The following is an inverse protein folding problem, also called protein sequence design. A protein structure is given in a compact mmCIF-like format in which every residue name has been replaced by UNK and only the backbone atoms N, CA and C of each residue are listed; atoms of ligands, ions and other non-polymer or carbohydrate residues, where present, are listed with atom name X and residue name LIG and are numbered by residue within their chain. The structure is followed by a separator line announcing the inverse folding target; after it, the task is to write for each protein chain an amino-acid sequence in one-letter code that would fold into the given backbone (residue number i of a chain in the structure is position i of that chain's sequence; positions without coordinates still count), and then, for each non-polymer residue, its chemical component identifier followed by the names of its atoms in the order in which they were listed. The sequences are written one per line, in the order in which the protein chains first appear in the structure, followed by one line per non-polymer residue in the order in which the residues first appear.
data_IF_074514693225
#
_entry.id   IF_074514693225
#
_cell.length_a   1.000
_cell.length_b   1.000
_cell.length_c   1.000
_cell.angle_alpha   90.00
_cell.angle_beta   90.00
_cell.angle_gamma   90.00
#
_symmetry.space_group_name_H-M   'P 1'
#
loop_
_entity.id
_entity.type
_entity.pdbx_description
1 polymer ?
#
# COMPACT_ATOMS: atom_id res chain seq x y z
N UNK A 1 46.55 -32.25 16.93
CA UNK A 1 47.26 -32.50 15.88
C UNK A 1 46.27 -34.06 15.00
N UNK A 2 46.01 -33.87 14.05
CA UNK A 2 45.09 -35.06 12.86
C UNK A 2 43.96 -34.12 12.32
N UNK A 3 44.29 -33.79 11.10
CA UNK A 3 43.79 -33.98 9.69
C UNK A 3 42.25 -33.59 9.89
N UNK A 4 41.97 -32.60 9.17
CA UNK A 4 40.80 -32.06 8.01
C UNK A 4 41.07 -32.63 7.07
N UNK A 5 40.01 -33.11 6.24
CA UNK A 5 40.04 -33.58 4.85
C UNK A 5 39.20 -32.24 4.13
N UNK A 6 40.09 -31.23 3.43
CA UNK A 6 39.59 -30.92 2.05
C UNK A 6 38.63 -31.43 1.39
N UNK A 7 37.48 -31.39 1.06
CA UNK A 7 36.80 -32.17 -0.71
C UNK A 7 36.53 -31.15 -1.29
N UNK A 8 37.17 -31.02 -2.60
CA UNK A 8 37.11 -30.67 -3.92
C UNK A 8 36.00 -31.29 -4.45
N UNK A 9 35.23 -30.40 -4.86
CA UNK A 9 34.07 -30.44 -5.69
C UNK A 9 34.01 -29.02 -6.86
N UNK A 10 34.53 -28.85 -7.84
CA UNK A 10 34.54 -29.35 -9.17
C UNK A 10 32.91 -28.32 -9.69
N UNK A 11 33.91 -27.36 -9.92
CA UNK A 11 33.38 -26.15 -11.09
C UNK A 11 32.38 -27.24 -12.43
N UNK A 12 31.58 -26.94 -12.91
CA UNK A 12 30.54 -27.47 -13.68
C UNK A 12 30.02 -26.39 -14.54
N UNK A 13 30.52 -25.82 -15.52
CA UNK A 13 29.74 -25.09 -16.93
C UNK A 13 29.98 -25.07 -17.36
N UNK A 14 28.33 -25.43 -17.89
CA UNK A 14 27.26 -26.12 -19.16
C UNK A 14 26.91 -24.72 -19.80
N UNK A 15 27.56 -24.46 -20.87
CA UNK A 15 26.76 -23.69 -21.87
C UNK A 15 26.26 -24.65 -22.95
N UNK A 16 24.93 -24.41 -23.38
CA UNK A 16 24.27 -24.85 -24.27
C UNK A 16 23.50 -23.41 -25.20
N UNK A 17 24.40 -23.04 -25.77
CA UNK A 17 23.96 -22.63 -27.53
C UNK A 17 22.59 -23.41 -27.95
N UNK A 18 21.54 -23.42 -28.43
CA UNK A 18 21.19 -23.75 -29.68
C UNK A 18 20.30 -23.15 -30.35
N UNK A 19 20.56 -22.46 -31.46
CA UNK A 19 20.47 -21.86 -32.98
C UNK A 19 19.06 -22.60 -33.32
N UNK A 20 17.65 -22.24 -32.64
CA UNK A 20 16.48 -22.72 -33.56
C UNK A 20 16.24 -21.51 -34.76
N UNK A 21 16.70 -22.16 -35.60
CA UNK A 21 15.74 -21.06 -36.72
C UNK A 21 14.72 -21.41 -37.51
N UNK A 22 13.43 -20.86 -36.75
CA UNK A 22 12.24 -21.07 -36.65
C UNK A 22 11.31 -19.97 -38.16
N UNK A 23 11.32 -20.73 -39.12
CA UNK A 23 10.24 -19.94 -40.30
C UNK A 23 9.30 -19.21 -39.72
N UNK A 24 9.20 -18.15 -40.98
CA UNK A 24 8.20 -16.99 -40.56
C UNK A 24 6.49 -17.62 -40.70
N UNK A 25 5.84 -17.30 -39.43
CA UNK A 25 4.47 -17.65 -39.49
C UNK A 25 3.82 -16.68 -40.76
N UNK A 26 3.04 -17.20 -41.25
CA UNK A 26 2.17 -16.60 -42.15
C UNK A 26 1.04 -16.17 -41.42
N UNK A 27 0.91 -14.32 -41.85
CA UNK A 27 0.00 -13.55 -41.12
C UNK A 27 -1.58 -13.68 -41.19
N UNK A 28 -2.32 -13.95 -40.38
CA UNK A 28 -4.01 -14.02 -40.69
C UNK A 28 -4.45 -12.79 -41.50
N UNK A 29 -4.83 -12.79 -42.51
CA UNK A 29 -5.73 -12.35 -43.12
C UNK A 29 -7.05 -11.83 -42.27
N UNK A 30 -6.89 -9.92 -42.58
CA UNK A 30 -7.84 -9.35 -41.50
C UNK A 30 -9.30 -9.03 -42.40
N UNK A 31 -10.25 -10.00 -42.09
CA UNK A 31 -11.74 -9.06 -42.83
C UNK A 31 -12.95 -9.68 -40.92
N UNK A 32 -13.33 -8.56 -41.12
CA UNK A 32 -14.62 -8.42 -40.62
C UNK A 32 -14.47 -7.06 -39.72
N UNK A 33 -15.22 -5.65 -40.70
CA UNK A 33 -15.52 -4.49 -39.90
C UNK A 33 -16.49 -4.60 -38.88
N UNK A 34 -16.39 -4.25 -37.39
CA UNK A 34 -17.47 -4.23 -36.67
C UNK A 34 -17.93 -2.95 -37.15
N UNK A 35 -19.56 -2.91 -37.16
CA UNK A 35 -20.42 -1.73 -37.07
C UNK A 35 -19.54 -0.25 -36.55
N UNK A 36 -19.69 0.94 -37.26
CA UNK A 36 -19.67 1.97 -36.42
C UNK A 36 -20.57 2.47 -35.35
N UNK A 37 -20.58 2.48 -33.97
CA UNK A 37 -21.25 3.41 -32.81
C UNK A 37 -21.15 4.18 -33.23
N UNK A 38 -22.19 5.13 -33.86
CA UNK A 38 -22.03 6.97 -33.77
C UNK A 38 -22.06 7.25 -32.22
N UNK A 39 -20.93 7.23 -31.88
CA UNK A 39 -21.04 8.12 -30.36
C UNK A 39 -21.54 9.68 -30.69
N UNK A 40 -22.34 9.95 -30.20
CA UNK A 40 -23.31 11.37 -29.83
C UNK A 40 -21.88 12.04 -29.52
N UNK A 41 -21.52 12.97 -30.37
CA UNK A 41 -21.02 14.37 -30.27
C UNK A 41 -21.36 14.93 -28.99
N UNK A 42 -21.11 15.32 -27.64
CA UNK A 42 -21.71 16.29 -26.49
C UNK A 42 -21.43 17.59 -26.75
N UNK A 43 -22.40 18.34 -27.31
CA UNK A 43 -22.97 19.41 -27.25
C UNK A 43 -22.28 20.30 -26.11
N UNK A 44 -21.36 21.07 -26.48
CA UNK A 44 -20.42 21.53 -25.24
C UNK A 44 -21.07 23.15 -25.70
N UNK A 45 -21.81 22.90 -24.65
CA UNK A 45 -22.76 24.21 -23.26
C UNK A 45 -21.45 24.88 -22.88
N UNK A 46 -20.66 26.40 -23.03
CA UNK A 46 -20.18 27.23 -22.60
C UNK A 46 -20.11 27.15 -21.31
N UNK A 47 -18.93 26.31 -20.74
CA UNK A 47 -18.75 26.13 -19.11
C UNK A 47 -18.54 27.52 -18.23
N UNK A 48 -19.29 28.47 -18.16
CA UNK A 48 -19.91 29.48 -17.22
C UNK A 48 -20.02 29.91 -15.86
N UNK A 49 -19.38 28.81 -15.69
CA UNK A 49 -19.31 28.29 -13.85
C UNK A 49 -17.85 28.60 -13.46
N UNK A 50 -17.78 29.21 -12.81
CA UNK A 50 -16.11 29.88 -11.90
C UNK A 50 -15.97 28.61 -11.71
N UNK A 51 -14.68 28.26 -12.02
CA UNK A 51 -14.31 26.54 -11.43
C UNK A 51 -14.15 27.49 -10.12
N UNK A 52 -14.43 25.92 -8.70
CA UNK A 52 -14.15 25.72 -7.54
C UNK A 52 -12.39 26.64 -7.92
N UNK A 53 -11.93 26.98 -6.64
CA UNK A 53 -10.44 27.20 -6.51
C UNK A 53 -9.39 25.87 -6.26
N UNK A 54 -8.55 25.54 -7.03
CA UNK A 54 -8.22 24.24 -7.25
C UNK A 54 -8.05 23.57 -5.20
N UNK A 55 -8.09 22.82 -4.97
CA UNK A 55 -7.48 22.33 -3.28
C UNK A 55 -5.79 22.61 -3.37
N UNK A 56 -5.77 23.32 -1.77
CA UNK A 56 -4.25 23.65 -2.06
C UNK A 56 -3.39 22.37 -2.08
N UNK A 57 -1.99 22.51 -2.42
CA UNK A 57 -0.80 21.58 -3.25
C UNK A 57 -0.51 21.38 -1.46
N UNK A 58 -0.86 19.73 -1.42
CA UNK A 58 -0.02 19.55 0.25
C UNK A 58 1.56 19.03 0.19
N UNK A 59 2.55 19.72 1.19
CA UNK A 59 3.56 19.46 0.95
C UNK A 59 3.85 18.67 1.75
N UNK A 60 4.52 17.74 1.71
CA UNK A 60 5.12 16.51 3.04
C UNK A 60 6.55 15.80 3.01
N UNK A 61 6.47 14.91 4.04
CA UNK A 61 7.97 13.86 4.37
C UNK A 61 7.35 12.68 4.32
N UNK A 62 8.48 11.93 3.84
CA UNK A 62 8.73 10.28 4.06
C UNK A 62 9.06 9.81 4.58
N UNK A 63 8.88 8.54 5.09
CA UNK A 63 10.02 7.80 5.68
C UNK A 63 9.92 8.12 7.57
N UNK A 64 9.08 8.26 7.94
CA UNK A 64 8.69 8.72 9.38
C UNK A 64 8.96 7.14 10.04
N UNK A 65 9.68 7.17 10.81
CA UNK A 65 10.45 6.03 11.86
C UNK A 65 9.18 5.82 13.22
N UNK A 66 8.71 4.76 13.02
CA UNK A 66 7.99 4.65 14.20
C UNK A 66 8.23 3.67 15.04
N UNK A 67 9.85 3.16 15.12
CA UNK A 67 10.05 1.80 15.95
C UNK A 67 9.70 2.34 17.16
N UNK A 68 10.06 3.60 17.35
CA UNK A 68 10.03 4.00 18.98
C UNK A 68 9.28 5.23 19.15
N UNK A 69 8.76 5.81 20.13
CA UNK A 69 7.79 6.74 20.55
C UNK A 69 9.22 7.79 20.74
N UNK A 70 10.40 8.09 21.26
CA UNK A 70 10.49 9.06 21.27
C UNK A 70 11.49 9.52 20.08
N UNK A 71 11.76 8.41 18.84
CA UNK A 71 12.24 8.96 17.58
C UNK A 71 11.07 9.78 17.20
N UNK A 72 10.21 9.00 16.79
CA UNK A 72 9.22 9.64 16.70
C UNK A 72 8.58 11.21 16.95
N UNK A 73 8.97 11.59 18.25
CA UNK A 73 8.66 12.59 18.93
C UNK A 73 10.11 13.82 18.21
N UNK A 74 11.11 13.39 18.14
CA UNK A 74 12.21 13.89 17.66
C UNK A 74 12.04 14.54 16.46
N UNK A 75 11.39 13.11 15.41
CA UNK A 75 11.26 13.58 14.15
C UNK A 75 10.54 15.05 13.57
N UNK A 76 9.18 14.46 14.29
CA UNK A 76 8.14 15.58 14.50
C UNK A 76 8.61 17.00 14.75
N UNK A 77 9.04 17.33 15.89
CA UNK A 77 9.71 18.85 16.82
C UNK A 77 11.42 19.19 15.38
N UNK A 78 11.64 18.11 15.30
CA UNK A 78 12.30 18.32 13.95
C UNK A 78 12.05 19.43 12.72
N UNK A 79 10.87 18.67 12.19
CA UNK A 79 10.21 18.90 10.88
C UNK A 79 9.28 20.25 10.81
N UNK A 80 8.64 20.50 12.26
CA UNK A 80 7.75 21.12 12.50
C UNK A 80 7.63 22.78 12.26
N UNK A 81 9.23 22.97 12.30
CA UNK A 81 9.60 24.56 11.90
C UNK A 81 9.69 24.63 10.41
N UNK A 82 9.90 23.47 9.41
CA UNK A 82 9.48 23.14 8.56
C UNK A 82 8.41 24.22 7.63
N UNK A 83 7.70 24.04 8.28
CA UNK A 83 6.35 24.17 7.63
C UNK A 83 5.84 23.14 6.95
N UNK A 84 5.95 21.94 6.84
CA UNK A 84 5.17 20.74 6.33
C UNK A 84 4.04 20.40 7.04
N UNK A 85 2.99 20.71 6.08
CA UNK A 85 1.62 20.20 6.20
C UNK A 85 1.15 18.57 6.56
N UNK A 86 2.13 17.95 5.61
CA UNK A 86 1.76 16.55 5.53
C UNK A 86 3.21 15.48 6.05
N UNK A 87 3.13 14.34 6.05
CA UNK A 87 4.27 13.19 6.65
C UNK A 87 3.00 11.94 6.05
N UNK A 88 4.11 10.67 5.59
CA UNK A 88 4.26 9.24 5.58
C UNK A 88 4.73 8.98 6.68
N UNK A 89 4.45 7.70 7.25
CA UNK A 89 5.25 6.87 7.76
C UNK A 89 6.01 5.74 6.88
N UNK A 90 7.24 5.42 7.69
CA UNK A 90 7.79 3.73 7.20
C UNK A 90 6.92 2.61 7.70
N UNK A 91 6.19 2.25 5.94
CA UNK A 91 4.94 1.32 5.83
C UNK A 91 5.53 -0.36 7.25
N UNK A 92 6.22 -0.55 7.11
CA UNK A 92 6.92 -1.48 7.57
C UNK A 92 6.70 -2.24 9.09
N UNK A 93 6.19 -0.51 9.88
CA UNK A 93 5.87 -0.36 11.08
C UNK A 93 4.47 -0.66 11.81
N UNK A 94 3.71 -0.53 10.46
CA UNK A 94 2.22 -0.60 10.73
C UNK A 94 1.97 -1.53 9.37
N UNK A 95 2.28 -2.63 9.10
CA UNK A 95 1.90 -4.00 8.28
C UNK A 95 0.52 -4.41 9.00
N UNK A 96 -0.17 -5.31 7.94
CA UNK A 96 -1.34 -6.12 8.93
C UNK A 96 -0.65 -6.78 9.64
N UNK A 97 0.44 -7.70 9.42
CA UNK A 97 0.91 -8.62 10.31
C UNK A 97 1.83 -8.43 11.14
N UNK A 98 1.81 -7.12 11.57
CA UNK A 98 2.55 -6.16 12.79
C UNK A 98 1.41 -6.03 14.07
N UNK A 99 0.75 -5.03 13.00
CA UNK A 99 -0.31 -5.04 13.71
C UNK A 99 -1.56 -6.27 14.40
N UNK A 100 -1.31 -6.90 13.84
CA UNK A 100 -2.38 -8.19 13.91
C UNK A 100 -1.82 -9.11 13.93
N UNK A 101 -1.12 -9.79 14.94
CA UNK A 101 0.05 -10.98 14.82
C UNK A 101 -0.82 -12.20 14.47
N UNK A 102 -1.92 -12.61 14.70
CA UNK A 102 -2.72 -13.96 14.60
C UNK A 102 -4.12 -13.43 14.52
N UNK A 103 -4.84 -14.58 13.82
CA UNK A 103 -5.96 -14.39 13.15
C UNK A 103 -7.36 -14.05 13.86
N UNK A 104 -6.93 -14.15 15.20
CA UNK A 104 -7.93 -14.06 16.41
C UNK A 104 -7.31 -12.85 17.50
N UNK A 105 -6.15 -12.02 17.04
CA UNK A 105 -5.53 -10.99 17.69
C UNK A 105 -6.36 -9.70 17.36
N UNK A 106 -6.19 -8.99 18.83
CA UNK A 106 -6.96 -7.82 18.72
C UNK A 106 -5.90 -6.72 17.81
N UNK A 107 -6.35 -5.90 17.14
CA UNK A 107 -4.93 -4.95 16.15
C UNK A 107 -4.44 -3.97 17.54
N UNK A 108 -3.29 -4.05 17.49
CA UNK A 108 -2.59 -3.42 17.74
C UNK A 108 -2.31 -1.53 17.71
N UNK A 109 -2.47 -0.77 17.65
CA UNK A 109 -2.80 0.63 17.35
C UNK A 109 -1.84 1.55 17.71
N UNK A 110 -0.84 1.16 19.12
CA UNK A 110 -0.18 1.55 19.68
C UNK A 110 0.90 2.63 19.35
N UNK A 111 1.67 2.34 17.73
CA UNK A 111 2.87 2.65 16.86
C UNK A 111 1.87 3.98 16.12
N UNK A 112 0.86 3.24 15.60
CA UNK A 112 0.06 4.33 14.52
C UNK A 112 -0.85 5.57 15.40
N UNK A 113 -1.49 5.18 16.36
CA UNK A 113 -1.77 6.46 17.59
C UNK A 113 -0.68 6.91 17.82
N UNK A 114 0.69 6.71 18.30
CA UNK A 114 1.82 7.62 18.72
C UNK A 114 1.88 8.43 17.13
N UNK A 115 2.07 8.09 16.06
CA UNK A 115 2.93 8.62 15.29
C UNK A 115 1.70 9.76 14.49
N UNK A 116 0.20 9.46 14.49
CA UNK A 116 -0.77 10.60 14.23
C UNK A 116 -1.00 11.86 15.46
N UNK A 117 -1.35 11.11 16.60
CA UNK A 117 -1.11 12.02 17.94
C UNK A 117 0.21 13.19 17.90
N UNK A 118 1.35 12.56 18.02
CA UNK A 118 2.69 13.18 17.74
C UNK A 118 2.79 14.01 16.72
N UNK A 119 2.30 13.79 15.44
CA UNK A 119 2.88 14.77 14.53
C UNK A 119 1.47 15.46 14.80
N UNK A 120 -0.16 14.76 14.66
CA UNK A 120 -0.99 16.45 14.57
C UNK A 120 -0.60 17.49 15.79
N UNK A 121 -0.67 17.13 17.08
CA UNK A 121 0.18 17.67 18.05
C UNK A 121 1.44 19.04 17.48
N UNK A 122 2.48 18.46 16.43
CA UNK A 122 2.78 19.14 16.00
C UNK A 122 2.55 20.12 14.05
N UNK A 123 0.99 20.62 14.37
CA UNK A 123 0.35 20.73 13.39
C UNK A 123 0.89 20.47 12.09
N UNK A 124 1.20 18.89 11.53
CA UNK A 124 1.09 18.15 10.43
C UNK A 124 -0.35 17.65 10.52
N UNK A 125 -1.71 18.14 9.53
CA UNK A 125 -2.92 17.77 9.14
C UNK A 125 -2.99 17.00 8.19
N UNK A 126 -2.18 16.33 7.25
CA UNK A 126 -2.46 15.84 6.76
C UNK A 126 -1.57 14.38 6.49
N UNK A 127 -1.56 13.66 6.95
CA UNK A 127 -0.92 12.20 7.06
C UNK A 127 -1.40 11.36 6.31
N UNK A 128 -0.31 10.34 5.59
CA UNK A 128 -1.01 9.55 4.89
C UNK A 128 -0.60 8.56 5.70
N UNK A 129 -1.37 7.12 5.40
CA UNK A 129 -0.79 5.75 5.80
C UNK A 129 -1.29 5.35 5.29
N UNK A 130 -0.05 4.19 5.08
CA UNK A 130 0.08 2.97 4.03
C UNK A 130 0.17 1.64 4.64
N UNK A 131 -0.61 1.27 4.33
CA UNK A 131 -1.16 -0.07 4.86
C UNK A 131 -0.35 -1.31 3.92
N UNK A 132 0.27 -1.85 3.99
CA UNK A 132 0.72 -3.13 3.45
C UNK A 132 -0.24 -4.34 3.83
N UNK A 133 -0.63 -5.37 3.37
CA UNK A 133 -1.39 -6.73 3.64
C UNK A 133 -0.14 -7.79 3.62
N UNK A 134 1.16 -7.49 4.12
CA UNK A 134 2.04 -8.75 4.24
C UNK A 134 1.41 -9.41 5.99
N UNK A 135 1.62 -10.23 6.05
CA UNK A 135 0.72 -11.01 7.32
C UNK A 135 1.62 -12.29 7.26
N UNK A 136 2.19 -12.89 8.37
CA UNK A 136 2.51 -14.47 8.23
C UNK A 136 1.95 -15.32 8.27
N UNK A 137 0.43 -15.15 8.84
CA UNK A 137 -0.50 -16.23 8.61
C UNK A 137 -1.56 -15.73 7.51
N UNK A 138 -1.61 -14.65 7.05
CA UNK A 138 -2.55 -14.33 5.95
C UNK A 138 -2.05 -14.03 4.34
N UNK A 139 -1.24 -13.89 4.03
CA UNK A 139 -0.59 -13.89 3.11
C UNK A 139 0.05 -15.15 2.00
N UNK A 140 -0.34 -14.84 0.53
CA UNK A 140 0.23 -16.01 0.04
C UNK A 140 1.72 -16.50 0.12
N UNK A 141 2.72 -15.19 0.08
CA UNK A 141 3.64 -15.58 0.51
C UNK A 141 4.76 -14.94 1.27
N UNK A 142 4.47 -14.95 2.68
CA UNK A 142 4.86 -14.45 3.76
C UNK A 142 6.36 -14.18 4.06
N UNK A 143 7.04 -14.93 3.10
CA UNK A 143 8.37 -15.02 3.90
C UNK A 143 9.49 -13.63 3.92
N UNK A 144 9.90 -13.48 5.04
CA UNK A 144 10.70 -12.28 4.80
C UNK A 144 11.62 -12.60 3.69
N UNK A 145 11.76 -10.98 3.06
CA UNK A 145 12.97 -10.34 1.94
C UNK A 145 12.57 -11.84 1.08
N UNK A 146 11.81 -12.68 0.53
CA UNK A 146 11.91 -13.63 -0.36
C UNK A 146 10.56 -13.72 -0.63
N UNK A 147 9.60 -13.31 -0.11
CA UNK A 147 8.21 -13.58 -0.34
C UNK A 147 7.89 -12.10 -1.50
N UNK A 148 7.37 -12.90 -2.46
CA UNK A 148 6.81 -12.02 -3.36
C UNK A 148 5.41 -12.26 -4.34
N UNK A 149 4.74 -12.08 -3.28
CA UNK A 149 3.20 -12.28 -2.46
C UNK A 149 2.84 -11.97 -1.22
N UNK A 150 2.51 -10.74 -1.06
CA UNK A 150 1.91 -9.89 -0.03
C UNK A 150 0.24 -10.06 0.74
N UNK A 151 -0.24 -10.61 -1.02
CA UNK A 151 -2.13 -10.55 -1.25
C UNK A 151 -2.51 -11.32 -0.19
N UNK A 152 -3.34 -10.75 0.32
CA UNK A 152 -4.23 -12.26 1.27
C UNK A 152 -4.69 -12.92 0.47
N UNK A 153 -4.54 -14.62 1.49
CA UNK A 153 -4.94 -15.90 0.69
C UNK A 153 -6.91 -15.73 0.94
N UNK A 154 -7.07 -16.20 0.28
CA UNK A 154 -8.45 -16.16 -0.23
C UNK A 154 -9.65 -16.42 1.30
N UNK A 155 -9.13 -17.26 1.86
CA UNK A 155 -9.59 -17.52 3.10
C UNK A 155 -9.68 -16.73 4.16
N UNK A 156 -8.53 -15.77 3.94
CA UNK A 156 -8.55 -14.29 4.60
C UNK A 156 -8.86 -12.76 4.32
N UNK A 157 -9.59 -12.78 3.24
CA UNK A 157 -9.91 -11.54 2.34
C UNK A 157 -11.03 -10.82 3.31
N UNK A 158 -11.41 -11.54 3.80
CA UNK A 158 -12.59 -10.73 4.74
C UNK A 158 -11.82 -10.40 6.24
N UNK A 159 -11.29 -11.01 6.50
CA UNK A 159 -10.18 -10.39 8.16
C UNK A 159 -9.50 -9.25 7.10
N UNK A 160 -8.76 -9.55 6.00
CA UNK A 160 -7.90 -8.34 5.65
C UNK A 160 -8.46 -7.19 5.72
N UNK A 161 -10.26 -7.23 4.89
CA UNK A 161 -11.44 -5.89 4.62
C UNK A 161 -11.72 -5.63 6.17
N UNK A 162 -11.60 -6.16 6.88
CA UNK A 162 -11.39 -5.89 8.67
C UNK A 162 -10.63 -4.73 9.13
N UNK A 163 -9.70 -5.22 9.20
CA UNK A 163 -8.44 -5.12 9.38
C UNK A 163 -8.54 -3.46 8.86
N UNK A 164 -8.65 -3.30 7.48
CA UNK A 164 -8.76 -1.99 6.23
C UNK A 164 -9.97 -1.23 7.02
N UNK A 165 -10.98 -1.49 7.38
CA UNK A 165 -11.85 -1.07 7.87
C UNK A 165 -11.68 -0.53 9.36
N UNK A 166 -11.07 -0.87 10.63
CA UNK A 166 -10.98 -0.56 11.89
C UNK A 166 -10.06 0.43 11.60
N UNK A 167 -8.36 0.25 10.71
CA UNK A 167 -7.58 1.12 10.97
C UNK A 167 -8.36 3.00 10.13
N UNK A 168 -9.61 2.61 9.36
CA UNK A 168 -10.47 3.45 8.66
C UNK A 168 -10.88 4.41 10.08
N UNK A 169 -11.78 3.80 10.50
CA UNK A 169 -12.92 3.85 11.36
C UNK A 169 -11.96 4.45 12.53
N UNK A 170 -10.58 4.29 12.90
CA UNK A 170 -10.24 4.71 14.17
C UNK A 170 -9.42 6.27 13.61
N UNK A 171 -9.60 6.83 12.72
CA UNK A 171 -8.78 7.78 12.30
C UNK A 171 -9.44 8.79 11.40
N UNK A 172 -10.70 8.41 11.46
CA UNK A 172 -11.92 9.07 9.92
C UNK A 172 -12.37 9.94 10.43
N UNK A 173 -12.07 10.48 12.13
CA UNK A 173 -12.88 11.44 12.87
C UNK A 173 -14.18 12.51 12.97
N UNK A 174 -14.63 11.12 13.07
CA UNK A 174 -16.69 10.91 12.79
C UNK A 174 -17.26 11.05 14.15
N UNK A 175 -16.10 10.96 15.23
CA UNK A 175 -16.89 10.93 16.20
C UNK A 175 -17.17 8.92 17.02
N UNK A 176 -16.77 8.79 16.28
CA UNK A 176 -17.49 7.31 16.69
C UNK A 176 -15.78 6.11 16.89
N UNK A 177 -15.60 5.62 17.60
CA UNK A 177 -14.58 4.55 17.73
C UNK A 177 -13.35 5.14 17.51
N UNK A 178 -12.92 6.42 17.06
CA UNK A 178 -11.93 7.21 17.05
C UNK A 178 -10.49 7.20 18.18
N UNK A 179 -9.57 7.33 17.13
CA UNK A 179 -8.81 7.61 18.43
C UNK A 179 -8.88 8.89 19.41
N UNK A 180 -8.48 8.29 20.26
CA UNK A 180 -8.31 9.43 21.56
C UNK A 180 -7.38 10.33 21.41
N UNK A 181 -7.83 11.73 20.95
CA UNK A 181 -7.12 12.98 20.47
C UNK A 181 -7.09 13.24 19.42
N UNK A 182 -7.64 12.64 18.73
CA UNK A 182 -7.51 13.27 17.25
C UNK A 182 -7.67 14.33 16.89
N UNK A 183 -6.95 15.38 16.35
CA UNK A 183 -7.15 16.66 15.95
C UNK A 183 -7.80 16.48 14.64
N UNK A 184 -7.17 16.10 13.73
CA UNK A 184 -7.63 16.30 11.90
C UNK A 184 -7.75 14.65 11.58
N UNK A 185 -9.11 13.69 11.17
CA UNK A 185 -9.43 12.90 10.45
C UNK A 185 -8.16 12.79 9.37
N UNK A 186 -7.75 11.50 9.48
CA UNK A 186 -6.81 11.08 7.65
C UNK A 186 -7.46 10.67 6.89
N UNK A 187 -7.33 11.40 5.96
CA UNK A 187 -8.40 10.88 4.54
C UNK A 187 -7.00 10.16 3.23
N UNK A 188 -5.96 10.12 3.41
CA UNK A 188 -5.00 9.34 2.75
C UNK A 188 -4.17 7.97 2.85
N UNK A 189 -4.50 7.43 2.39
CA UNK A 189 -4.51 5.78 2.59
C UNK A 189 -3.59 4.92 1.00
N UNK A 190 -2.76 4.08 1.41
CA UNK A 190 -1.81 4.19 0.56
C UNK A 190 -1.85 2.22 0.39
N UNK A 191 -2.42 1.73 -0.22
CA UNK A 191 -2.69 -0.10 -0.20
C UNK A 191 -1.71 -0.41 -0.94
N UNK A 192 -0.79 -1.48 -0.32
CA UNK A 192 0.49 -1.69 -0.78
C UNK A 192 1.42 -0.26 -0.58
N UNK A 193 2.79 -0.51 -1.12
CA UNK A 193 3.93 0.87 -1.45
C UNK A 193 4.45 0.65 -2.70
N UNK A 194 4.64 -0.47 -3.38
CA UNK A 194 5.75 -0.23 -4.67
C UNK A 194 5.23 -1.35 -5.45
N UNK A 195 3.99 -1.65 -5.57
CA UNK A 195 3.61 -2.92 -6.59
C UNK A 195 4.50 -2.55 -7.74
N UNK A 196 4.50 -3.94 -8.46
CA UNK A 196 5.50 -4.47 -9.90
C UNK A 196 7.12 -4.59 -9.38
N UNK A 197 7.76 -3.18 -8.65
CA UNK A 197 9.12 -3.28 -8.53
C UNK A 197 9.47 -3.75 -7.33
N UNK A 198 8.61 -3.67 -6.29
CA UNK A 198 9.32 -3.83 -4.66
C UNK A 198 8.32 -5.19 -4.35
N UNK A 199 7.23 -4.97 -4.60
CA UNK A 199 6.07 -5.71 -3.91
C UNK A 199 5.44 -6.56 -5.82
N UNK A 200 5.93 -7.01 -6.04
CA UNK A 200 5.84 -8.58 -7.45
C UNK A 200 5.20 -9.17 -7.38
N UNK A 201 4.02 -8.91 -6.63
CA UNK A 201 2.82 -9.66 -6.84
C UNK A 201 2.34 -10.13 -7.88
N UNK A 202 1.29 -10.91 -8.48
CA UNK A 202 0.71 -11.00 -10.24
C UNK A 202 -0.49 -9.95 -9.60
N UNK A 203 -0.54 -9.56 -11.20
CA UNK A 203 -1.26 -8.12 -11.02
C UNK A 203 -3.12 -8.61 -10.86
N UNK A 204 -3.07 -10.18 -11.20
CA UNK A 204 -4.72 -10.54 -10.67
C UNK A 204 -4.79 -10.58 -8.89
N UNK A 205 -4.30 -10.98 -8.36
CA UNK A 205 -4.04 -10.66 -7.09
C UNK A 205 -3.94 -9.43 -6.34
N UNK A 206 -3.28 -8.55 -6.70
CA UNK A 206 -2.98 -7.35 -6.43
C UNK A 206 -4.14 -6.66 -6.79
N UNK A 207 -4.78 -6.52 -7.65
CA UNK A 207 -5.76 -6.11 -8.37
C UNK A 207 -7.08 -6.53 -7.15
N UNK A 208 -7.68 -8.00 -6.92
CA UNK A 208 -8.35 -8.45 -5.77
C UNK A 208 -7.90 -7.79 -4.31
N UNK A 209 -6.65 -7.85 -4.09
CA UNK A 209 -6.60 -6.84 -2.47
C UNK A 209 -7.39 -5.53 -2.48
N UNK A 210 -6.63 -5.37 -3.89
CA UNK A 210 -6.57 -3.36 -3.60
C UNK A 210 -8.36 -3.10 -3.80
N UNK A 211 -9.31 -4.24 -4.83
CA UNK A 211 -10.87 -3.87 -5.04
C UNK A 211 -11.48 -4.32 -3.64
N UNK A 212 -10.62 -4.97 -2.57
CA UNK A 212 -11.25 -5.43 -1.48
C UNK A 212 -11.13 -3.89 -0.14
N UNK A 213 -9.43 -3.97 -0.15
CA UNK A 213 -9.28 -2.56 0.39
C UNK A 213 -10.10 -1.42 0.32
N UNK A 214 -10.41 -0.93 -0.78
CA UNK A 214 -11.52 0.13 -1.49
C UNK A 214 -12.45 0.15 -0.52
N UNK A 215 -13.50 -1.08 -1.49
CA UNK A 215 -14.47 -1.00 -0.84
C UNK A 215 -14.74 -1.61 0.83
N UNK A 216 -13.86 -1.70 1.41
CA UNK A 216 -13.69 -2.01 3.09
C UNK A 216 -13.33 -0.22 3.28
N UNK A 217 -12.51 0.32 3.37
CA UNK A 217 -12.30 1.95 3.67
C UNK A 217 -13.50 2.82 3.17
N UNK A 218 -14.09 2.82 1.96
CA UNK A 218 -14.86 3.49 1.40
C UNK A 218 -16.59 3.24 2.70
N UNK A 219 -16.53 2.13 3.08
CA UNK A 219 -18.02 1.27 3.72
C UNK A 219 -17.27 2.34 4.91
N UNK A 220 -16.39 2.10 5.68
CA UNK A 220 -15.97 2.94 6.95
C UNK A 220 -16.02 4.40 6.84
N UNK A 221 -15.49 5.14 6.34
CA UNK A 221 -15.55 6.56 5.63
C UNK A 221 -15.70 6.74 4.47
N UNK A 222 -16.94 7.60 3.81
CA UNK A 222 -17.24 7.39 2.19
C UNK A 222 -15.87 8.78 1.41
N UNK A 223 -14.80 9.30 2.59
CA UNK A 223 -14.28 10.36 2.08
C UNK A 223 -12.49 10.14 1.96
N UNK A 224 -12.56 9.03 2.04
CA UNK A 224 -10.99 8.72 1.87
C UNK A 224 -10.46 7.85 0.66
#
# INVERSE_FOLDING_TARGET
MKHRKFGFYTLLVLSWLFLACGAPAALPTATSAAPASTLAVPTTEPINNPAAPAPPIIVGVEYILLDQAPRVARQAAALAPIGFGGAKHYAEHVEWGVMQPAPDAAINFSRLDNFVSTFQAHGFAELVITLKSHSSWASVDARPLLGKNASPKAEYRAAYASWISQVVERYDGDGHDDMAGLQFPVRYYEIGSEFSSYEPEPVADYLTMLGAAYQAAHAAYPDV
#
